data_IF_866019734835
#
_entry.id   IF_866019734835
#
_cell.length_a   1.000
_cell.length_b   1.000
_cell.length_c   1.000
_cell.angle_alpha   90.00
_cell.angle_beta   90.00
_cell.angle_gamma   90.00
#
_symmetry.space_group_name_H-M   'P 1'
#
loop_
_entity.id
_entity.type
_entity.pdbx_description
1 polymer ?
#
# COMPACT_ATOMS: atom_id res chain seq x y z
N UNK A 1 -7.34 -23.90 -2.81
CA UNK A 1 -7.84 -22.41 -2.61
C UNK A 1 -6.80 -21.98 -2.50
N UNK A 2 -5.87 -21.47 -3.45
CA UNK A 2 -4.61 -20.74 -2.74
C UNK A 2 -4.49 -19.30 -2.81
N UNK A 3 -4.64 -18.74 -1.30
CA UNK A 3 -4.27 -17.81 -1.17
C UNK A 3 -2.68 -16.86 -1.50
N UNK A 4 -2.08 -17.92 -2.53
CA UNK A 4 -0.97 -17.13 -3.22
C UNK A 4 -1.38 -17.06 -4.61
N UNK A 5 -1.94 -16.45 -5.09
CA UNK A 5 -2.35 -16.07 -6.49
C UNK A 5 -1.13 -15.01 -6.85
N UNK A 6 -0.19 -15.58 -7.75
CA UNK A 6 1.17 -15.42 -8.75
C UNK A 6 0.68 -14.11 -9.44
N UNK A 7 -0.09 -12.84 -8.92
CA UNK A 7 -0.12 -11.20 -9.48
C UNK A 7 -0.23 -10.58 -8.30
N UNK A 8 1.33 -10.05 -7.86
CA UNK A 8 1.11 -9.05 -6.76
C UNK A 8 2.06 -8.00 -7.74
N UNK A 9 1.65 -6.60 -7.51
CA UNK A 9 0.91 -6.44 -7.11
C UNK A 9 -0.58 -5.98 -7.21
N UNK A 10 -1.45 -6.31 -6.91
CA UNK A 10 -3.10 -6.63 -7.17
C UNK A 10 -2.77 -6.07 -8.27
N UNK A 11 -3.95 -6.45 -9.01
CA UNK A 11 -4.99 -5.24 -10.14
C UNK A 11 -5.37 -4.34 -9.24
N UNK A 12 -5.51 -4.05 -7.76
CA UNK A 12 -6.05 -2.89 -6.94
C UNK A 12 -4.50 -2.30 -6.23
N UNK A 13 -3.16 -2.55 -6.80
CA UNK A 13 -2.48 -1.79 -6.22
C UNK A 13 -2.20 -0.23 -6.47
N UNK A 14 -2.93 0.29 -7.75
CA UNK A 14 -3.30 1.44 -8.00
C UNK A 14 -4.25 1.98 -7.02
N UNK A 15 -5.10 1.65 -6.64
CA UNK A 15 -5.98 1.87 -5.06
C UNK A 15 -5.33 1.95 -3.68
N UNK A 16 -4.40 0.60 -3.89
CA UNK A 16 -3.57 1.34 -2.70
C UNK A 16 -2.63 2.53 -2.83
N UNK A 17 -2.23 2.67 -3.90
CA UNK A 17 -1.14 3.85 -4.12
C UNK A 17 -2.27 4.89 -3.88
N UNK A 18 -3.39 5.40 -4.32
CA UNK A 18 -4.44 6.18 -4.16
C UNK A 18 -4.68 6.76 -2.73
N UNK A 19 -5.17 5.85 -1.89
CA UNK A 19 -5.50 5.76 -0.78
C UNK A 19 -4.63 5.84 0.28
N UNK A 20 -2.85 5.57 -0.04
CA UNK A 20 -2.22 6.53 0.30
C UNK A 20 -1.56 7.59 0.12
N UNK A 21 -1.89 8.17 -0.89
CA UNK A 21 -1.85 9.85 -1.14
C UNK A 21 -0.51 9.75 -1.97
N UNK A 22 -0.03 8.08 -2.27
CA UNK A 22 1.15 8.39 -3.39
C UNK A 22 0.79 8.77 -5.05
N UNK A 23 -0.08 9.48 -5.21
CA UNK A 23 -0.21 9.57 -6.33
C UNK A 23 -0.36 11.05 -6.97
N UNK A 24 0.57 11.55 -5.88
CA UNK A 24 1.01 12.94 -6.57
C UNK A 24 2.52 13.02 -6.77
N UNK A 25 2.68 14.05 -7.85
CA UNK A 25 4.07 14.09 -8.48
C UNK A 25 4.74 14.80 -7.43
N UNK A 26 6.29 14.71 -7.43
CA UNK A 26 7.19 16.10 -6.80
C UNK A 26 7.14 17.12 -6.82
N UNK A 27 5.91 17.76 -8.22
CA UNK A 27 5.37 19.01 -7.98
C UNK A 27 4.32 19.38 -7.15
N UNK A 28 3.72 18.17 -6.50
CA UNK A 28 2.76 18.62 -5.84
C UNK A 28 0.72 18.36 -6.88
N UNK A 29 1.49 17.93 -7.98
CA UNK A 29 0.37 17.84 -9.08
C UNK A 29 -0.02 16.40 -8.56
N UNK A 30 -1.46 15.86 -8.90
CA UNK A 30 -1.90 14.90 -9.20
C UNK A 30 -2.30 14.11 -10.33
N UNK A 31 -1.83 12.75 -9.89
CA UNK A 31 -1.57 11.80 -11.38
C UNK A 31 -3.39 11.10 -11.53
N UNK A 32 -3.62 11.76 -12.56
CA UNK A 32 -5.22 11.43 -12.84
C UNK A 32 -5.51 10.19 -13.40
N UNK A 33 -4.69 9.69 -14.56
CA UNK A 33 -3.78 8.18 -14.77
C UNK A 33 -2.51 7.39 -14.46
N UNK A 34 -3.06 7.17 -13.25
CA UNK A 34 -1.76 6.30 -12.41
C UNK A 34 -1.63 4.82 -13.17
N UNK A 35 -0.42 4.62 -13.84
CA UNK A 35 -0.49 2.98 -14.46
C UNK A 35 -0.13 2.13 -13.50
N UNK A 36 -0.66 0.72 -13.69
CA UNK A 36 -0.19 -0.25 -12.55
C UNK A 36 1.28 -0.22 -12.24
N UNK A 37 2.57 -0.24 -13.28
CA UNK A 37 3.79 -0.14 -12.66
C UNK A 37 3.97 0.86 -11.85
N UNK A 38 3.50 2.42 -12.43
CA UNK A 38 4.24 3.40 -11.44
C UNK A 38 3.51 3.28 -10.16
N UNK A 39 2.26 2.82 -9.73
CA UNK A 39 2.00 2.41 -8.68
C UNK A 39 2.85 1.31 -8.00
N UNK A 40 3.14 0.06 -8.53
CA UNK A 40 4.29 -0.49 -8.10
C UNK A 40 5.14 0.02 -7.33
N UNK A 41 6.00 0.96 -8.49
CA UNK A 41 7.19 1.61 -7.66
C UNK A 41 7.23 2.48 -6.86
N UNK A 42 6.19 3.46 -6.79
CA UNK A 42 5.74 4.54 -5.74
C UNK A 42 5.75 3.87 -4.23
N UNK A 43 5.23 2.19 -4.13
CA UNK A 43 4.99 1.21 -3.35
C UNK A 43 6.17 0.94 -2.75
N UNK A 44 6.71 0.07 -3.71
CA UNK A 44 8.42 -0.06 -3.57
C UNK A 44 9.41 0.95 -3.10
N UNK A 45 8.82 2.39 -3.50
CA UNK A 45 9.34 3.68 -2.95
C UNK A 45 8.95 4.37 -1.77
N UNK A 46 8.01 3.89 -1.11
CA UNK A 46 6.85 3.96 0.20
C UNK A 46 7.90 3.05 0.92
N UNK A 47 7.77 1.94 0.48
CA UNK A 47 8.34 0.75 1.34
C UNK A 47 9.82 0.58 1.45
N UNK A 48 10.32 1.91 0.58
CA UNK A 48 11.82 2.13 0.74
C UNK A 48 12.87 0.88 0.66
N UNK A 49 12.22 -0.09 -0.71
CA UNK A 49 13.32 -1.27 -1.03
C UNK A 49 13.23 -0.99 -2.56
N UNK A 50 13.92 -2.05 -3.31
CA UNK A 50 13.34 -2.23 -4.75
C UNK A 50 12.12 -2.45 -5.24
N UNK A 51 12.00 -2.43 -6.35
CA UNK A 51 10.45 -3.12 -6.47
C UNK A 51 10.35 -4.29 -6.55
N UNK A 52 11.65 -4.72 -6.91
CA UNK A 52 11.70 -6.80 -6.94
C UNK A 52 11.51 -7.13 -5.21
N UNK A 53 12.66 -6.54 -4.51
CA UNK A 53 12.50 -6.87 -3.17
C UNK A 53 11.03 -6.57 -2.49
N UNK A 54 10.43 -5.40 -3.08
CA UNK A 54 8.97 -5.22 -2.52
C UNK A 54 7.86 -6.37 -3.38
N UNK A 55 7.90 -7.03 -4.21
CA UNK A 55 6.98 -8.07 -5.16
C UNK A 55 7.17 -9.35 -4.28
N UNK A 56 8.37 -9.42 -3.46
CA UNK A 56 9.15 -10.99 -2.78
C UNK A 56 8.88 -10.97 -1.56
N UNK A 57 8.26 -9.90 -1.03
CA UNK A 57 7.36 -9.73 0.28
C UNK A 57 6.40 -10.51 0.03
N UNK A 58 6.00 -11.25 1.49
CA UNK A 58 4.85 -11.63 1.73
C UNK A 58 3.59 -10.26 2.22
N UNK A 59 1.96 -10.39 2.13
CA UNK A 59 1.47 -9.70 1.88
C UNK A 59 1.51 -8.76 3.42
N UNK A 60 1.25 -9.87 4.04
CA UNK A 60 1.38 -9.03 5.43
C UNK A 60 2.65 -7.83 6.02
N UNK A 61 4.05 -8.81 5.22
CA UNK A 61 5.03 -7.64 5.49
C UNK A 61 5.10 -6.66 4.78
N UNK A 62 4.71 -7.16 3.14
CA UNK A 62 4.33 -6.04 2.32
C UNK A 62 3.58 -4.74 2.66
N UNK A 63 2.30 -5.43 3.68
CA UNK A 63 1.90 -3.97 4.35
C UNK A 63 2.49 -3.72 5.17
N UNK A 64 3.16 -4.07 6.30
CA UNK A 64 4.42 -3.42 7.25
C UNK A 64 5.19 -2.81 6.80
N UNK A 65 5.92 -2.78 5.92
CA UNK A 65 6.58 -2.25 5.44
C UNK A 65 5.86 -0.80 4.82
N UNK A 66 5.09 -1.19 4.22
CA UNK A 66 3.74 -0.15 3.83
C UNK A 66 3.98 1.11 5.18
N UNK A 67 3.77 0.51 6.31
CA UNK A 67 3.39 1.45 7.46
C UNK A 67 1.77 1.03 7.56
N UNK A 68 1.69 0.34 6.89
CA UNK A 68 -0.02 -0.05 7.36
C UNK A 68 -0.60 -1.05 8.51
N UNK A 69 0.45 -0.51 9.71
CA UNK A 69 0.11 -1.04 11.20
C UNK A 69 -0.12 0.00 12.20
N UNK A 70 -0.78 -0.27 13.31
CA UNK A 70 -1.28 0.48 14.33
C UNK A 70 -1.02 -0.06 15.50
N UNK A 71 -0.65 0.53 16.38
CA UNK A 71 -0.06 0.41 17.66
C UNK A 71 -1.61 0.22 18.43
N UNK A 72 -1.89 -0.78 19.52
CA UNK A 72 -3.54 -0.94 19.85
C UNK A 72 -2.99 -1.50 21.16
N UNK A 73 -3.85 -1.15 22.34
CA UNK A 73 -3.80 -1.45 23.79
C UNK A 73 -3.69 -3.10 23.81
N UNK A 74 -3.91 -3.73 22.75
CA UNK A 74 -3.82 -5.03 23.01
C UNK A 74 -2.73 -5.59 21.70
N UNK A 75 -1.62 -5.14 21.43
CA UNK A 75 -0.47 -4.87 20.65
C UNK A 75 -0.42 -4.46 19.30
N UNK A 76 0.56 -4.72 18.70
CA UNK A 76 0.41 -4.32 17.18
C UNK A 76 0.12 -4.67 16.43
N UNK A 77 -1.16 -4.59 15.30
CA UNK A 77 -2.06 -4.82 14.89
C UNK A 77 -2.02 -4.03 12.71
N UNK A 78 -1.29 -5.09 11.83
CA UNK A 78 -1.56 -4.65 11.13
C UNK A 78 -2.98 -4.76 10.04
N UNK A 79 -2.79 -3.99 9.16
CA UNK A 79 -4.34 -3.63 8.77
C UNK A 79 -4.22 -3.76 6.73
N UNK A 80 -5.26 -3.87 6.27
CA UNK A 80 -5.34 -3.41 4.58
C UNK A 80 -5.42 -2.19 4.50
N UNK A 81 -4.55 -1.54 3.55
CA UNK A 81 -4.20 -0.79 3.08
C UNK A 81 -5.61 -0.20 1.86
N UNK A 82 -6.27 -1.33 1.61
CA UNK A 82 -7.53 -0.95 0.69
C UNK A 82 -8.76 -0.70 1.39
N UNK A 83 -8.70 -1.00 2.74
CA UNK A 83 -9.88 -0.70 3.85
C UNK A 83 -9.44 0.35 4.96
N UNK A 84 -8.54 1.37 4.69
CA UNK A 84 -7.87 2.49 4.89
C UNK A 84 -9.29 3.61 5.14
N UNK A 85 -10.16 3.41 4.39
CA UNK A 85 -11.90 3.90 4.44
C UNK A 85 -12.60 3.18 4.91
N UNK A 86 -12.43 2.67 5.87
CA UNK A 86 -13.60 1.82 6.59
C UNK A 86 -13.80 2.60 8.14
N UNK A 87 -14.15 4.02 8.21
CA UNK A 87 -15.23 4.15 9.49
C UNK A 87 -14.18 4.92 10.87
N UNK A 88 -12.32 4.41 10.33
CA UNK A 88 -12.16 4.95 11.96
C UNK A 88 -10.88 6.04 12.11
N UNK A 89 -11.12 6.43 11.12
CA UNK A 89 -10.86 8.34 10.75
C UNK A 89 -12.27 9.08 11.45
N UNK A 90 -12.69 8.97 12.42
CA UNK A 90 -13.53 9.93 12.52
C UNK A 90 -12.96 10.62 13.88
N UNK A 91 -12.97 11.68 13.73
CA UNK A 91 -12.10 12.97 15.04
C UNK A 91 -11.36 12.59 16.29
N UNK A 92 -10.56 13.03 16.22
CA UNK A 92 -10.20 13.62 17.24
C UNK A 92 -8.40 14.45 17.05
#
# INVERSE_FOLDING_TARGET
MDYNHHTWPSPRAKVVAKNMRLDYDPDGNKIKRLKHEDAVRLLAMKARMTVQGFLELPKEESWKALGCFRTTCYGPRVYDPLYLHSRYFNRY
#
